data_IF_135931645366
#
_entry.id   IF_135931645366
#
_cell.length_a   1.000
_cell.length_b   1.000
_cell.length_c   1.000
_cell.angle_alpha   90.00
_cell.angle_beta   90.00
_cell.angle_gamma   90.00
#
_symmetry.space_group_name_H-M   'P 1'
#
loop_
_entity.id
_entity.type
_entity.pdbx_description
1 polymer ?
#
# COMPACT_ATOMS: atom_id res chain seq x y z
N UNK A 1 -11.88 16.86 -5.43
CA UNK A 1 -12.78 16.86 -3.90
C UNK A 1 -12.38 15.92 -3.30
N UNK A 2 -13.13 15.11 -2.55
CA UNK A 2 -12.76 13.93 -1.33
C UNK A 2 -12.08 13.18 -2.43
N UNK A 3 -13.13 12.61 -2.72
CA UNK A 3 -13.03 11.19 -4.13
C UNK A 3 -11.99 11.43 -5.03
N UNK A 4 -11.52 12.38 -5.70
CA UNK A 4 -10.65 12.67 -6.37
C UNK A 4 -9.21 12.22 -5.55
N UNK A 5 -8.99 12.72 -4.54
CA UNK A 5 -8.24 12.96 -3.56
C UNK A 5 -7.71 11.09 -3.02
N UNK A 6 -9.03 10.47 -2.68
CA UNK A 6 -8.58 9.12 -2.52
C UNK A 6 -8.85 8.52 -3.86
N UNK A 7 -8.67 8.60 -4.75
CA UNK A 7 -8.60 7.61 -6.03
C UNK A 7 -7.39 7.81 -6.39
N UNK A 8 -6.39 8.99 -6.20
CA UNK A 8 -5.13 8.83 -6.51
C UNK A 8 -4.58 8.38 -5.63
N UNK A 9 -4.75 8.19 -4.04
CA UNK A 9 -3.77 7.61 -3.02
C UNK A 9 -4.25 6.10 -3.21
N UNK A 10 -5.35 5.74 -3.45
CA UNK A 10 -5.54 4.18 -3.96
C UNK A 10 -5.08 3.94 -4.99
N UNK A 11 -4.55 4.51 -6.01
CA UNK A 11 -3.57 4.38 -6.89
C UNK A 11 -1.74 4.01 -7.00
N UNK A 12 -1.40 5.63 -5.76
CA UNK A 12 -0.23 5.13 -5.13
C UNK A 12 0.08 3.78 -4.48
N UNK A 13 -1.46 3.41 -3.76
CA UNK A 13 -1.10 2.51 -3.12
C UNK A 13 -0.55 1.23 -3.56
N UNK A 14 -1.83 0.97 -4.88
CA UNK A 14 -1.89 0.06 -6.21
C UNK A 14 -0.59 -0.46 -6.59
N UNK A 15 0.07 1.09 -6.96
CA UNK A 15 1.34 0.62 -7.69
C UNK A 15 2.59 0.25 -6.53
N UNK A 16 2.90 0.46 -5.24
CA UNK A 16 3.26 0.17 -4.19
C UNK A 16 3.10 -1.38 -4.02
N UNK A 17 2.20 -1.61 -4.41
CA UNK A 17 1.85 -3.12 -3.99
C UNK A 17 2.10 -4.03 -5.24
N UNK A 18 2.03 -3.33 -6.28
CA UNK A 18 3.13 -4.09 -7.47
C UNK A 18 4.81 -3.77 -8.18
N UNK A 19 5.20 -2.82 -6.73
CA UNK A 19 6.56 -2.93 -6.47
C UNK A 19 7.19 -4.56 -5.96
N UNK A 20 8.34 -4.62 -6.61
CA UNK A 20 9.12 -6.10 -6.95
C UNK A 20 9.70 -6.29 -5.23
N UNK A 21 9.68 -4.93 -4.41
CA UNK A 21 10.19 -5.09 -3.27
C UNK A 21 9.08 -5.42 -2.44
N UNK A 22 8.17 -5.26 -2.29
CA UNK A 22 6.67 -5.20 -1.33
C UNK A 22 6.68 -6.59 -1.97
N UNK A 23 6.49 -6.93 -3.08
CA UNK A 23 5.93 -8.64 -3.39
C UNK A 23 6.89 -9.48 -2.80
N UNK A 24 8.45 -9.40 -3.11
CA UNK A 24 9.68 -10.16 -2.62
C UNK A 24 9.36 -10.57 -0.43
N UNK A 25 9.01 -9.24 -0.09
CA UNK A 25 8.70 -9.76 1.42
C UNK A 25 7.39 -10.02 1.70
N UNK A 26 6.01 -9.56 0.78
CA UNK A 26 4.78 -10.16 0.82
C UNK A 26 5.18 -12.32 0.85
N UNK A 27 6.01 -12.75 0.05
CA UNK A 27 6.72 -14.03 0.13
C UNK A 27 7.38 -14.24 1.06
N UNK A 28 8.62 -12.90 2.09
CA UNK A 28 9.62 -13.44 3.16
C UNK A 28 8.31 -13.41 4.17
N UNK A 29 7.75 -13.11 4.65
CA UNK A 29 6.76 -13.29 5.61
C UNK A 29 5.21 -14.11 5.26
N UNK A 30 5.06 -14.20 3.83
CA UNK A 30 4.02 -15.21 3.92
C UNK A 30 2.71 -14.58 3.63
N UNK A 31 2.55 -13.08 3.53
CA UNK A 31 1.65 -12.28 3.81
C UNK A 31 1.02 -11.90 1.96
N UNK A 32 1.17 -12.71 0.84
CA UNK A 32 1.63 -11.76 -0.07
C UNK A 32 -0.05 -12.10 -0.50
N UNK A 33 -1.16 -13.46 -0.13
CA UNK A 33 -2.46 -13.37 -0.10
C UNK A 33 -3.20 -12.03 -0.37
N UNK A 34 -2.25 -11.13 1.15
CA UNK A 34 -3.10 -10.04 2.09
C UNK A 34 -2.97 -9.27 1.20
N UNK A 35 -1.84 -9.09 0.60
CA UNK A 35 -1.46 -7.90 -0.19
C UNK A 35 -2.32 -7.74 -1.53
N UNK A 36 -2.12 -9.54 -2.42
CA UNK A 36 -2.95 -8.75 -3.36
C UNK A 36 -4.24 -9.43 -2.88
N UNK A 37 -5.06 -9.42 -2.15
CA UNK A 37 -6.20 -8.78 -1.55
C UNK A 37 -6.75 -7.65 -1.31
N UNK A 38 -5.50 -6.72 -0.63
CA UNK A 38 -5.78 -5.19 -0.83
C UNK A 38 -5.43 -4.47 -1.99
N UNK A 39 -4.98 -5.11 -2.81
CA UNK A 39 -4.39 -4.37 -4.40
C UNK A 39 -6.03 -5.01 -5.33
N UNK A 40 -7.03 -5.52 -4.69
CA UNK A 40 -8.12 -6.19 -5.44
C UNK A 40 -9.54 -4.85 -4.54
N UNK A 41 -9.06 -4.89 -3.72
CA UNK A 41 -10.27 -4.29 -3.12
C UNK A 41 -9.64 -2.30 -3.08
N UNK A 42 -8.84 -2.39 -3.41
CA UNK A 42 -8.30 -1.16 -3.30
C UNK A 42 -8.98 -0.63 -5.05
N UNK A 43 -8.66 -1.59 -6.09
CA UNK A 43 -8.94 -1.49 -7.09
C UNK A 43 -11.02 -1.26 -7.74
N UNK A 44 -11.26 -2.15 -6.85
CA UNK A 44 -12.79 -1.97 -6.43
C UNK A 44 -13.90 -0.81 -5.57
N UNK A 45 -12.53 -0.14 -4.67
CA UNK A 45 -12.82 1.23 -4.20
C UNK A 45 -12.58 2.48 -4.87
N UNK A 46 -11.42 2.27 -6.18
CA UNK A 46 -11.64 3.13 -7.43
C UNK A 46 -12.74 3.36 -8.06
N UNK A 47 -13.27 2.37 -8.76
CA UNK A 47 -14.53 1.86 -9.13
C UNK A 47 -15.03 2.64 -8.89
N UNK A 48 -15.62 2.13 -7.60
CA UNK A 48 -17.08 2.97 -6.84
C UNK A 48 -16.52 4.41 -6.35
N UNK A 49 -15.26 5.14 -6.35
CA UNK A 49 -14.74 6.42 -6.61
C UNK A 49 -15.14 7.00 -7.51
N UNK A 50 -15.23 6.57 -8.58
CA UNK A 50 -15.49 7.26 -10.42
C UNK A 50 -17.45 7.18 -9.86
N UNK A 51 -17.73 6.30 -9.62
CA UNK A 51 -19.20 6.64 -9.86
C UNK A 51 -19.92 7.53 -8.25
N UNK A 52 -19.13 7.58 -7.79
CA UNK A 52 -19.21 8.40 -6.39
C UNK A 52 -19.07 10.07 -6.53
N UNK A 53 -18.31 10.12 -7.40
CA UNK A 53 -18.03 11.69 -8.10
C UNK A 53 -19.24 12.52 -8.63
N UNK A 54 -19.97 11.88 -9.53
CA UNK A 54 -20.84 12.25 -9.85
C UNK A 54 -22.47 12.47 -9.06
N UNK A 55 -22.43 11.60 -7.66
CA UNK A 55 -23.48 11.82 -6.95
C UNK A 55 -22.81 12.04 -5.11
N UNK A 56 -21.76 12.70 -4.83
CA UNK A 56 -21.34 12.84 -4.00
C UNK A 56 -21.73 14.47 -3.46
N UNK A 57 -21.50 15.80 -4.55
CA UNK A 57 -22.12 16.67 -4.37
C UNK A 57 -23.67 17.18 -3.56
N UNK A 58 -24.28 15.57 -3.41
CA UNK A 58 -26.24 16.21 -3.46
C UNK A 58 -26.32 15.25 -2.43
N UNK A 59 -25.40 14.02 -2.13
CA UNK A 59 -25.91 13.06 -1.27
C UNK A 59 -24.85 12.79 0.14
N UNK A 60 -26.04 13.60 1.58
CA UNK A 60 -24.95 13.42 2.85
C UNK A 60 -24.34 12.04 3.67
N UNK A 61 -24.85 10.94 2.50
CA UNK A 61 -24.83 9.70 3.06
C UNK A 61 -23.51 9.50 2.76
N UNK A 62 -23.10 9.36 1.08
CA UNK A 62 -22.06 9.53 0.08
C UNK A 62 -20.91 10.23 1.27
N UNK A 63 -21.16 11.87 1.11
CA UNK A 63 -19.65 12.26 2.16
C UNK A 63 -19.43 11.36 3.27
N UNK A 64 -20.49 10.95 4.28
CA UNK A 64 -20.13 10.47 5.06
C UNK A 64 -19.36 9.50 5.07
N UNK A 65 -19.22 8.00 4.50
CA UNK A 65 -19.01 6.63 4.08
C UNK A 65 -17.88 7.44 3.41
N UNK A 66 -17.30 8.54 2.48
CA UNK A 66 -16.21 8.58 1.78
C UNK A 66 -14.85 9.47 3.15
N UNK A 67 -15.76 9.71 3.83
CA UNK A 67 -14.68 10.44 4.97
C UNK A 67 -13.92 9.29 5.64
N UNK A 68 -14.99 8.07 6.02
CA UNK A 68 -14.71 6.90 6.68
C UNK A 68 -13.75 5.96 5.87
N UNK A 69 -13.93 6.17 4.30
CA UNK A 69 -12.70 5.58 3.52
C UNK A 69 -11.52 6.53 3.30
N UNK A 70 -11.41 7.67 3.67
CA UNK A 70 -10.10 8.40 3.49
C UNK A 70 -9.23 8.20 5.01
N UNK A 71 -9.69 8.10 6.36
CA UNK A 71 -9.11 7.53 7.06
C UNK A 71 -8.68 6.35 6.85
N UNK A 72 -9.04 5.49 6.42
CA UNK A 72 -8.86 3.98 6.35
C UNK A 72 -7.99 3.88 4.85
N UNK A 73 -7.76 4.28 3.90
CA UNK A 73 -6.96 4.22 3.05
C UNK A 73 -5.87 5.05 3.59
N UNK A 74 -5.49 6.25 4.13
CA UNK A 74 -4.79 6.60 4.55
C UNK A 74 -3.93 6.08 5.61
N UNK A 75 -4.49 5.14 6.65
CA UNK A 75 -3.68 3.85 7.02
C UNK A 75 -3.49 3.30 6.61
N UNK A 76 -4.14 2.72 5.57
CA UNK A 76 -3.21 1.63 4.62
C UNK A 76 -1.96 2.01 3.78
N UNK A 77 -1.70 3.44 2.97
CA UNK A 77 -0.66 4.15 2.55
C UNK A 77 0.31 4.01 3.80
N UNK A 78 0.27 4.58 4.87
CA UNK A 78 1.38 5.16 6.03
C UNK A 78 1.81 3.59 6.39
N UNK A 79 0.85 2.50 6.95
CA UNK A 79 1.57 0.86 6.82
C UNK A 79 2.37 0.29 5.79
N UNK A 80 1.69 0.44 4.32
CA UNK A 80 2.83 0.58 3.62
C UNK A 80 3.99 0.66 3.47
N UNK A 81 4.20 2.33 3.69
CA UNK A 81 5.54 2.53 3.51
C UNK A 81 6.22 2.58 4.70
N UNK A 82 5.77 2.06 5.93
CA UNK A 82 6.57 1.45 7.13
C UNK A 82 6.87 0.05 6.51
N UNK A 83 6.47 -1.00 5.71
CA UNK A 83 6.29 -1.75 5.66
C UNK A 83 7.65 -2.31 4.46
N UNK A 84 7.17 -0.94 3.17
CA UNK A 84 8.63 -0.73 2.47
C UNK A 84 9.69 -0.19 2.60
N UNK A 85 9.94 0.17 3.72
CA UNK A 85 10.81 0.90 4.94
C UNK A 85 11.51 -0.26 5.22
N UNK A 86 11.06 -1.25 6.09
CA UNK A 86 11.69 -2.22 6.73
C UNK A 86 12.04 -3.11 5.69
N UNK A 87 11.43 -3.40 4.72
CA UNK A 87 11.76 -4.12 3.01
C UNK A 87 13.46 -3.55 2.72
N UNK A 88 13.78 -2.12 2.26
CA UNK A 88 14.46 -1.92 2.15
C UNK A 88 15.42 -2.17 3.23
N UNK A 89 15.44 -2.01 4.64
CA UNK A 89 16.36 -2.08 5.51
C UNK A 89 16.50 -3.81 5.56
N UNK A 90 16.09 -4.69 5.63
CA UNK A 90 16.75 -6.17 5.48
C UNK A 90 17.22 -6.19 4.26
N UNK A 91 17.03 -5.76 2.97
CA UNK A 91 17.98 -5.99 1.75
C UNK A 91 19.06 -5.25 2.13
N UNK A 92 19.40 -4.39 2.58
CA UNK A 92 20.65 -3.56 3.11
C UNK A 92 21.11 -4.84 3.85
N UNK A 93 20.65 -5.44 4.96
CA UNK A 93 21.38 -6.02 5.78
C UNK A 93 21.26 -7.09 5.48
N UNK A 94 20.95 -8.21 5.14
CA UNK A 94 21.12 -9.18 3.94
C UNK A 94 22.05 -9.33 3.20
N UNK A 95 22.11 -8.00 2.31
CA UNK A 95 23.37 -8.06 1.44
C UNK A 95 24.93 -7.80 2.09
N UNK A 96 24.63 -7.61 3.32
CA UNK A 96 26.26 -7.54 3.96
C UNK A 96 26.79 -8.30 5.04
N UNK A 97 26.82 -10.14 4.38
CA UNK A 97 27.48 -10.99 4.95
C UNK A 97 28.94 -10.87 4.57
N UNK A 98 29.48 -9.82 5.43
CA UNK A 98 30.87 -9.96 5.73
C UNK A 98 31.67 -10.61 5.77
N UNK A 99 32.34 -11.20 4.89
CA UNK A 99 33.68 -12.85 4.38
C UNK A 99 34.70 -11.91 5.28
N UNK A 100 34.68 -11.92 6.66
CA UNK A 100 35.81 -11.75 7.10
C UNK A 100 36.26 -13.26 7.82
N UNK A 101 36.84 -13.88 7.00
CA UNK A 101 37.76 -14.67 7.44
C UNK A 101 38.68 -14.22 6.36
N UNK A 102 40.16 -14.62 7.32
CA UNK A 102 41.37 -14.56 6.51
C UNK A 102 42.46 -13.43 7.23
N UNK A 103 42.58 -13.32 8.69
CA UNK A 103 43.85 -12.52 8.85
C UNK A 103 44.02 -13.05 10.23
N UNK A 104 44.55 -14.36 10.17
CA UNK A 104 45.41 -15.24 11.06
C UNK A 104 46.76 -16.25 10.23
N UNK A 105 47.63 -15.83 10.48
CA UNK A 105 48.72 -16.98 9.66
C UNK A 105 49.71 -15.56 10.17
#
# INVERSE_FOLDING_TARGET
MAEEVLFNIAGDIIKKLGSGVLQQIGLWWGVNDELEKLKSTLTTIQAVLLDAEEKSALNNQVKLWLGKLKEVVYDADDLLDDFSTEALRRQVMGGNKVSKEGWEG
#
